data_IF_454252868807
#
_entry.id   IF_454252868807
#
_cell.length_a   1.000
_cell.length_b   1.000
_cell.length_c   1.000
_cell.angle_alpha   90.00
_cell.angle_beta   90.00
_cell.angle_gamma   90.00
#
_symmetry.space_group_name_H-M   'P 1'
#
loop_
_entity.id
_entity.type
_entity.pdbx_description
1 polymer ?
#
# COMPACT_ATOMS: atom_id res chain seq x y z
N UNK A 1 -16.39 -17.02 -17.13
CA UNK A 1 -17.18 -18.25 -17.27
C UNK A 1 -17.05 -18.72 -15.85
N UNK A 2 -18.12 -19.05 -14.83
CA UNK A 2 -17.78 -19.96 -13.85
C UNK A 2 -17.28 -21.07 -13.77
N UNK A 3 -16.42 -21.70 -13.22
CA UNK A 3 -15.92 -23.16 -13.10
C UNK A 3 -17.05 -24.53 -12.29
N UNK A 4 -17.49 -24.88 -13.00
CA UNK A 4 -17.60 -25.65 -12.00
C UNK A 4 -16.48 -27.09 -11.08
N UNK A 5 -17.15 -27.04 -9.77
CA UNK A 5 -16.07 -27.21 -8.80
C UNK A 5 -17.14 -28.73 -8.38
N UNK A 6 -17.57 -29.65 -9.00
CA UNK A 6 -18.33 -30.60 -7.98
C UNK A 6 -19.62 -29.93 -8.35
N UNK A 7 -20.58 -29.92 -7.26
CA UNK A 7 -21.86 -29.77 -7.28
C UNK A 7 -21.98 -27.84 -6.95
N UNK A 8 -20.89 -27.26 -7.07
CA UNK A 8 -20.74 -25.74 -6.50
C UNK A 8 -20.10 -25.23 -8.00
N UNK A 9 -20.66 -24.21 -8.24
CA UNK A 9 -19.36 -22.91 -9.20
C UNK A 9 -19.13 -22.34 -8.52
N UNK A 10 -18.09 -21.97 -9.24
CA UNK A 10 -16.61 -20.96 -8.54
C UNK A 10 -16.59 -19.68 -9.78
N UNK A 11 -16.80 -18.48 -9.79
CA UNK A 11 -16.30 -17.36 -10.61
C UNK A 11 -15.09 -16.92 -10.18
N UNK A 12 -13.65 -17.48 -10.62
CA UNK A 12 -12.24 -16.88 -10.85
C UNK A 12 -11.80 -15.86 -11.42
N UNK A 13 -11.14 -15.48 -10.67
CA UNK A 13 -10.58 -13.95 -11.18
C UNK A 13 -8.90 -14.33 -11.35
N UNK A 14 -8.12 -13.40 -12.24
CA UNK A 14 -6.59 -13.19 -12.09
C UNK A 14 -6.18 -11.66 -12.28
N UNK A 15 -5.08 -11.89 -11.58
CA UNK A 15 -4.48 -10.58 -11.69
C UNK A 15 -2.52 -10.70 -12.44
N UNK A 16 -2.66 -9.95 -13.16
CA UNK A 16 -1.50 -10.20 -13.78
C UNK A 16 -0.24 -9.17 -14.25
N UNK A 17 0.72 -9.04 -13.94
CA UNK A 17 1.64 -8.40 -13.67
C UNK A 17 3.01 -8.42 -14.70
N UNK A 18 3.02 -7.78 -15.41
CA UNK A 18 3.92 -7.77 -16.76
C UNK A 18 5.22 -7.16 -16.88
N UNK A 19 6.52 -7.12 -17.25
CA UNK A 19 7.34 -6.17 -17.32
C UNK A 19 8.07 -6.61 -18.96
N UNK A 20 8.25 -4.81 -19.32
CA UNK A 20 8.37 -5.48 -21.48
C UNK A 20 10.16 -5.33 -21.14
N UNK A 21 10.81 -6.13 -22.14
CA UNK A 21 12.14 -6.13 -22.06
C UNK A 21 11.88 -5.01 -23.47
N UNK A 22 13.67 -4.03 -23.35
CA UNK A 22 13.40 -3.43 -24.48
C UNK A 22 15.30 -3.11 -24.98
N UNK A 23 15.88 -3.95 -24.75
CA UNK A 23 17.53 -4.24 -24.64
C UNK A 23 18.57 -3.76 -23.44
N UNK A 24 18.97 -4.43 -23.65
CA UNK A 24 20.65 -3.59 -22.91
C UNK A 24 20.62 -3.86 -21.60
N UNK A 25 21.77 -4.77 -20.79
CA UNK A 25 21.88 -4.29 -19.16
C UNK A 25 20.57 -4.87 -18.20
N UNK A 26 19.02 -5.46 -18.65
CA UNK A 26 18.30 -5.77 -18.09
C UNK A 26 18.41 -8.06 -17.82
N UNK A 27 18.86 -8.43 -16.16
CA UNK A 27 18.81 -9.70 -16.56
C UNK A 27 17.32 -10.15 -16.73
N UNK A 28 17.18 -11.67 -16.71
CA UNK A 28 16.08 -12.25 -16.29
C UNK A 28 15.37 -11.90 -15.13
N UNK A 29 16.41 -11.94 -13.53
CA UNK A 29 16.04 -11.67 -12.29
C UNK A 29 15.19 -10.34 -12.40
N UNK A 30 16.37 -9.27 -13.08
CA UNK A 30 15.34 -8.11 -13.27
C UNK A 30 14.15 -8.37 -13.56
N UNK A 31 13.45 -8.50 -14.08
CA UNK A 31 12.80 -8.44 -15.53
C UNK A 31 11.45 -9.03 -14.38
N UNK A 32 11.51 -10.36 -13.83
CA UNK A 32 10.96 -10.77 -12.80
C UNK A 32 10.44 -10.33 -12.01
N UNK A 33 11.73 -9.50 -11.18
CA UNK A 33 10.98 -8.43 -10.39
C UNK A 33 10.05 -7.38 -10.68
N UNK A 34 10.33 -6.69 -12.31
CA UNK A 34 9.55 -5.77 -12.33
C UNK A 34 8.14 -6.66 -12.57
N UNK A 35 8.02 -7.64 -13.25
CA UNK A 35 6.99 -8.50 -13.47
C UNK A 35 5.79 -8.29 -11.95
N UNK A 36 6.92 -8.92 -11.12
CA UNK A 36 6.15 -9.04 -9.43
C UNK A 36 5.46 -8.09 -8.66
N UNK A 37 6.74 -6.81 -9.17
CA UNK A 37 6.17 -5.58 -8.87
C UNK A 37 4.51 -4.45 -9.71
N UNK A 38 4.83 -5.23 -10.61
CA UNK A 38 3.51 -5.16 -11.72
C UNK A 38 2.17 -5.97 -11.12
N UNK A 39 2.64 -7.00 -10.60
CA UNK A 39 1.32 -7.81 -10.16
C UNK A 39 0.91 -7.87 -8.87
N UNK A 40 2.09 -7.05 -7.65
CA UNK A 40 1.59 -6.72 -6.94
C UNK A 40 0.82 -5.41 -6.67
N UNK A 41 1.33 -4.53 -7.56
CA UNK A 41 0.49 -3.03 -7.93
C UNK A 41 -1.12 -3.77 -8.85
N UNK A 42 -1.43 -4.51 -9.06
CA UNK A 42 -2.36 -5.17 -10.00
C UNK A 42 -3.62 -5.94 -8.84
N UNK A 43 -3.17 -6.56 -7.91
CA UNK A 43 -3.77 -7.30 -6.69
C UNK A 43 -4.14 -5.92 -5.10
N UNK A 44 -3.13 -4.82 -5.28
CA UNK A 44 -3.52 -3.74 -4.59
C UNK A 44 -4.68 -2.84 -5.24
N UNK A 45 -4.92 -2.29 -6.37
CA UNK A 45 -5.49 -1.23 -7.17
C UNK A 45 -6.77 -1.58 -7.08
N UNK A 46 -7.37 -3.12 -6.81
CA UNK A 46 -8.69 -3.51 -6.97
C UNK A 46 -8.67 -4.66 -7.64
N UNK A 47 -7.93 -5.56 -7.57
CA UNK A 47 -7.51 -7.00 -8.25
C UNK A 47 -8.46 -7.38 -10.14
N UNK A 48 -8.08 -8.68 -10.84
CA UNK A 48 -8.82 -9.16 -11.49
C UNK A 48 -8.43 -7.99 -12.82
N UNK A 49 -7.06 -7.79 -12.69
CA UNK A 49 -6.67 -6.90 -14.13
C UNK A 49 -4.92 -7.39 -14.49
N UNK A 50 -4.51 -6.77 -16.41
CA UNK A 50 -3.54 -6.41 -15.96
C UNK A 50 -2.79 -5.28 -15.72
N UNK A 51 -1.31 -5.56 -15.26
CA UNK A 51 -0.85 -4.36 -15.25
C UNK A 51 0.41 -4.13 -15.96
N UNK A 52 1.12 -3.16 -16.38
CA UNK A 52 2.29 -3.22 -16.95
C UNK A 52 3.51 -2.87 -16.12
N UNK A 53 4.76 -3.65 -16.19
CA UNK A 53 5.42 -2.31 -15.35
C UNK A 53 5.80 -0.93 -15.35
N UNK A 54 5.79 0.02 -14.55
CA UNK A 54 6.60 1.23 -15.08
C UNK A 54 7.44 1.58 -13.34
N UNK A 55 8.58 2.53 -13.76
CA UNK A 55 9.48 2.85 -12.88
C UNK A 55 9.05 3.10 -11.45
N UNK A 56 7.51 4.20 -11.77
CA UNK A 56 6.64 4.86 -10.30
C UNK A 56 6.03 4.14 -9.77
N UNK A 57 5.99 2.37 -9.93
CA UNK A 57 5.37 1.64 -9.15
C UNK A 57 6.41 1.23 -8.24
N UNK A 58 7.40 1.10 -9.06
CA UNK A 58 9.14 0.68 -8.07
C UNK A 58 9.01 1.30 -7.12
N UNK A 59 9.10 3.16 -7.16
CA UNK A 59 9.27 3.91 -6.47
C UNK A 59 8.04 4.19 -5.61
N UNK A 60 7.26 4.02 -5.61
CA UNK A 60 5.84 3.35 -5.05
C UNK A 60 6.13 2.32 -4.01
N UNK A 61 6.46 1.39 -4.37
CA UNK A 61 6.56 0.07 -3.58
C UNK A 61 8.12 0.27 -2.50
N UNK A 62 8.83 1.20 -3.17
CA UNK A 62 10.25 1.44 -2.00
C UNK A 62 9.72 2.31 -1.13
N UNK A 63 9.00 3.63 -1.15
CA UNK A 63 8.38 4.57 -0.53
C UNK A 63 7.49 3.49 0.69
N UNK A 64 6.84 2.92 0.49
CA UNK A 64 5.56 2.35 1.27
C UNK A 64 6.37 1.37 2.52
N UNK A 65 7.49 0.46 1.66
CA UNK A 65 8.55 -0.14 2.40
C UNK A 65 9.34 0.80 3.48
N UNK A 66 9.76 1.70 2.98
CA UNK A 66 10.59 2.65 3.76
C UNK A 66 9.97 3.68 4.64
N UNK A 67 8.66 3.91 4.73
CA UNK A 67 7.84 3.77 5.68
C UNK A 67 7.08 3.42 6.51
N UNK A 68 6.91 1.98 6.44
CA UNK A 68 6.39 0.79 7.36
C UNK A 68 7.76 0.73 7.96
N UNK A 69 9.03 0.16 7.68
CA UNK A 69 10.46 0.30 8.57
C UNK A 69 10.31 1.03 9.32
N UNK A 70 10.21 2.77 8.65
CA UNK A 70 10.59 3.91 9.54
C UNK A 70 9.70 3.96 10.61
N UNK A 71 8.08 3.78 10.40
CA UNK A 71 6.85 3.54 11.70
C UNK A 71 7.31 2.69 12.28
N UNK A 72 7.59 1.35 12.13
CA UNK A 72 7.93 0.10 13.00
C UNK A 72 9.41 0.42 13.87
N UNK A 73 10.27 0.97 13.45
CA UNK A 73 10.94 2.09 14.58
C UNK A 73 10.60 2.96 15.53
N UNK A 74 9.97 3.74 15.03
CA UNK A 74 9.36 4.97 15.55
C UNK A 74 8.22 4.47 16.91
N UNK A 75 7.62 3.51 16.79
CA UNK A 75 6.66 2.64 17.48
C UNK A 75 7.53 2.00 18.24
N UNK A 76 8.66 1.32 18.36
CA UNK A 76 9.32 1.24 19.40
C UNK A 76 10.62 1.62 20.19
N UNK A 77 10.52 3.22 19.52
CA UNK A 77 11.39 4.07 20.23
C UNK A 77 10.41 4.81 20.54
N UNK A 78 9.06 4.68 21.01
CA UNK A 78 8.11 6.00 21.80
C UNK A 78 8.15 7.28 20.74
N UNK A 79 8.34 7.37 19.57
CA UNK A 79 8.37 9.16 19.19
C UNK A 79 7.03 8.91 18.19
N UNK A 80 5.75 7.93 18.55
CA UNK A 80 4.46 8.05 18.23
C UNK A 80 4.14 8.87 19.46
N UNK A 81 3.60 10.41 19.52
CA UNK A 81 2.80 11.21 20.31
C UNK A 81 1.34 11.57 20.02
N UNK A 82 0.94 11.57 21.13
CA UNK A 82 -0.38 11.63 21.21
C UNK A 82 -0.80 13.46 21.41
N UNK A 83 -1.60 14.28 20.30
CA UNK A 83 -1.72 15.09 20.18
C UNK A 83 -3.65 15.39 20.20
N UNK A 84 -3.63 16.42 21.24
CA UNK A 84 -5.15 17.02 21.32
C UNK A 84 -6.00 17.54 21.01
N UNK A 85 -6.75 17.30 20.05
CA UNK A 85 -8.01 17.91 18.96
C UNK A 85 -8.94 18.78 20.12
N UNK A 86 -9.33 19.89 20.39
CA UNK A 86 -10.84 19.76 21.17
C UNK A 86 -12.17 19.60 20.85
N UNK A 87 -12.91 18.93 21.22
CA UNK A 87 -14.63 18.90 20.64
C UNK A 87 -15.04 20.37 21.49
N UNK A 88 -16.03 21.00 20.61
CA UNK A 88 -16.44 22.16 21.66
C UNK A 88 -17.96 21.86 21.34
N UNK A 89 -19.12 22.36 22.30
CA UNK A 89 -20.44 23.12 22.54
C UNK A 89 -20.77 23.75 21.18
N UNK A 90 -21.62 23.84 20.34
CA UNK A 90 -21.45 24.71 19.66
C UNK A 90 -22.61 25.92 19.93
N UNK A 91 -23.17 25.50 21.07
CA UNK A 91 -24.39 26.55 22.12
C UNK A 91 -23.60 27.58 22.93
N UNK A 92 -22.94 26.69 23.39
CA UNK A 92 -22.00 27.21 24.35
C UNK A 92 -20.38 27.93 24.46
N UNK A 93 -20.16 27.14 23.22
CA UNK A 93 -18.31 27.48 22.34
C UNK A 93 -17.84 27.12 23.80
N UNK A 94 -18.18 26.37 24.92
CA UNK A 94 -16.98 25.59 25.48
C UNK A 94 -16.39 24.46 25.26
N UNK A 95 -15.37 24.27 25.37
CA UNK A 95 -14.38 22.94 25.45
C UNK A 95 -15.32 21.56 26.30
N UNK A 96 -15.90 21.05 25.57
CA UNK A 96 -16.67 19.40 26.21
C UNK A 96 -15.74 17.95 26.35
N UNK A 97 -14.53 18.03 25.91
CA UNK A 97 -13.77 17.27 25.40
C UNK A 97 -12.38 17.15 24.34
N UNK A 98 -11.61 16.27 24.14
CA UNK A 98 -10.60 16.43 23.38
C UNK A 98 -10.63 15.17 22.58
N UNK A 99 -10.05 14.95 21.70
CA UNK A 99 -9.94 13.50 21.02
C UNK A 99 -8.60 13.55 20.23
N UNK A 100 -8.00 12.16 21.26
CA UNK A 100 -6.55 12.15 21.13
C UNK A 100 -6.22 11.36 19.90
N UNK A 101 -5.48 11.85 18.98
CA UNK A 101 -4.77 11.98 17.56
C UNK A 101 -3.56 11.24 17.61
N UNK A 102 -3.15 10.34 17.13
CA UNK A 102 -1.39 9.81 16.98
C UNK A 102 -0.77 10.71 16.02
N UNK A 103 0.28 11.05 16.43
CA UNK A 103 1.18 11.80 15.27
C UNK A 103 2.78 11.47 15.41
N UNK A 104 3.04 11.18 13.90
CA UNK A 104 4.74 10.85 14.03
C UNK A 104 5.51 11.71 12.86
N UNK A 105 6.50 12.74 13.53
CA UNK A 105 7.26 13.51 12.60
C UNK A 105 8.48 12.35 12.06
N UNK A 106 8.87 12.29 11.61
CA UNK A 106 9.67 11.73 10.31
C UNK A 106 10.66 12.32 10.39
N UNK A 107 12.30 12.05 10.23
CA UNK A 107 13.33 13.32 10.09
C UNK A 107 13.75 13.26 9.67
N UNK A 108 13.43 12.38 8.09
CA UNK A 108 14.10 11.99 7.12
C UNK A 108 13.03 12.34 5.35
#
# INVERSE_FOLDING_TARGET
APYDVGERTARLSASVGCSLFYSGDETTEILINKAETALYHAKRSGRGRVVVYTREMEEAAKRVTRIEQALRRAVSAGEVEPHFQPIVDLTTRRTIGFETLARWTDRD
#
